data_IF_221154420454
#
_entry.id   IF_221154420454
#
_cell.length_a   1.000
_cell.length_b   1.000
_cell.length_c   1.000
_cell.angle_alpha   90.00
_cell.angle_beta   90.00
_cell.angle_gamma   90.00
#
_symmetry.space_group_name_H-M   'P 1'
#
loop_
_entity.id
_entity.type
_entity.pdbx_description
1 polymer ?
#
# COMPACT_ATOMS: atom_id res chain seq x y z
N UNK A 1 4.70 10.31 18.74
CA UNK A 1 3.77 10.02 20.35
C UNK A 1 2.19 10.70 20.00
N UNK A 2 1.27 9.60 19.80
CA UNK A 2 -0.16 10.29 19.30
C UNK A 2 -0.70 10.46 20.95
N UNK A 3 -1.38 11.48 20.69
CA UNK A 3 -2.12 12.28 22.07
C UNK A 3 -3.08 11.12 22.10
N UNK A 4 -3.88 10.83 21.88
CA UNK A 4 -4.93 9.39 21.54
C UNK A 4 -4.83 8.60 21.32
N UNK A 5 -3.37 7.51 21.52
CA UNK A 5 -3.72 6.04 21.06
C UNK A 5 -4.52 5.65 20.39
N UNK A 6 -5.10 5.32 21.94
CA UNK A 6 -6.68 4.16 21.43
C UNK A 6 -7.42 4.40 20.41
N UNK A 7 -7.43 6.30 20.56
CA UNK A 7 -8.59 6.08 19.07
C UNK A 7 -7.93 5.84 17.43
N UNK A 8 -6.38 6.15 17.66
CA UNK A 8 -6.06 5.32 16.26
C UNK A 8 -5.63 4.01 16.10
N UNK A 9 -5.49 3.22 17.07
CA UNK A 9 -5.68 1.79 17.53
C UNK A 9 -7.08 1.28 17.28
N UNK A 10 -8.29 2.11 17.27
CA UNK A 10 -9.66 1.81 17.25
C UNK A 10 -9.71 2.51 15.31
N UNK A 11 -9.29 2.91 14.55
CA UNK A 11 -9.45 3.75 13.65
C UNK A 11 -8.26 2.70 12.40
N UNK A 12 -7.47 2.37 13.25
CA UNK A 12 -6.57 1.19 12.61
C UNK A 12 -7.06 0.18 12.64
N UNK A 13 -7.75 -0.56 13.83
CA UNK A 13 -8.92 -2.14 13.57
C UNK A 13 -10.01 -1.99 13.11
N UNK A 14 -10.53 -0.93 12.33
CA UNK A 14 -11.84 -0.88 11.70
C UNK A 14 -11.24 -0.81 10.48
N UNK A 15 -10.20 0.00 10.16
CA UNK A 15 -9.88 -0.33 8.16
C UNK A 15 -9.60 -1.79 8.24
N UNK A 16 -9.32 -2.47 9.39
CA UNK A 16 -8.51 -4.05 8.55
C UNK A 16 -9.86 -5.13 9.12
N UNK A 17 -11.02 -4.48 9.08
CA UNK A 17 -12.26 -5.13 9.27
C UNK A 17 -12.79 -5.54 7.61
N UNK A 18 -12.54 -7.12 7.27
CA UNK A 18 -12.76 -7.86 6.06
C UNK A 18 -13.80 -6.75 5.25
N UNK A 19 -15.33 -6.52 5.57
CA UNK A 19 -15.90 -5.75 4.53
C UNK A 19 -15.91 -4.66 4.76
N UNK A 20 -14.73 -3.96 4.95
CA UNK A 20 -14.50 -2.34 5.32
C UNK A 20 -13.28 -1.94 4.52
N UNK A 21 -12.52 -3.23 4.62
CA UNK A 21 -10.86 -3.15 3.81
C UNK A 21 -11.57 -3.33 1.91
N UNK A 22 -12.79 -4.81 2.02
CA UNK A 22 -13.29 -5.10 0.79
C UNK A 22 -13.79 -3.31 0.05
N UNK A 23 -14.63 -2.70 0.87
CA UNK A 23 -15.58 -1.67 0.47
C UNK A 23 -14.24 -0.89 -0.14
N UNK A 24 -13.14 -0.56 0.77
CA UNK A 24 -12.00 0.38 0.48
C UNK A 24 -11.27 0.38 -1.04
N UNK A 25 -11.45 -1.48 -1.07
CA UNK A 25 -10.71 -1.90 -2.85
C UNK A 25 -11.78 -1.57 -3.52
N UNK A 26 -12.90 -1.76 -3.59
CA UNK A 26 -13.79 -1.84 -4.69
C UNK A 26 -14.27 -0.12 -4.94
N UNK A 27 -14.02 0.47 -4.18
CA UNK A 27 -13.82 2.36 -4.20
C UNK A 27 -12.79 2.64 -4.93
N UNK A 28 -11.64 2.37 -4.61
CA UNK A 28 -10.39 3.05 -5.09
C UNK A 28 -9.34 1.66 -5.91
N UNK A 29 -10.26 0.48 -5.83
CA UNK A 29 -9.52 0.13 -6.94
C UNK A 29 -7.67 -0.44 -6.97
N UNK A 30 -7.82 -0.74 -5.63
CA UNK A 30 -6.11 -0.92 -4.92
C UNK A 30 -6.59 -2.36 -3.91
N UNK A 31 -5.47 -2.81 -4.51
CA UNK A 31 -5.38 -4.68 -3.51
C UNK A 31 -5.46 -3.70 -2.02
N UNK A 32 -5.70 -4.75 -1.21
CA UNK A 32 -5.93 -4.49 0.43
C UNK A 32 -4.78 -5.93 1.00
N UNK A 33 -3.93 -5.79 2.22
CA UNK A 33 -3.48 -6.88 2.92
C UNK A 33 -4.18 -7.35 3.61
N UNK A 34 -5.89 -7.33 3.79
CA UNK A 34 -6.64 -8.21 4.27
C UNK A 34 -6.79 -9.67 3.67
N UNK A 35 -6.23 -10.57 3.62
CA UNK A 35 -6.64 -11.87 2.97
C UNK A 35 -8.19 -12.54 3.26
N UNK A 36 -8.69 -12.26 4.44
CA UNK A 36 -10.33 -12.29 4.22
C UNK A 36 -10.95 -10.94 3.69
N UNK A 37 -10.49 -10.33 3.36
CA UNK A 37 -11.07 -9.11 2.92
C UNK A 37 -11.42 -9.90 0.99
N UNK A 38 -10.16 -10.65 0.24
CA UNK A 38 -10.35 -11.02 -0.93
C UNK A 38 -11.70 -11.50 -1.45
N UNK A 39 -12.36 -12.81 -0.76
CA UNK A 39 -13.92 -13.00 -1.26
C UNK A 39 -14.92 -12.08 -1.63
N UNK A 40 -14.81 -10.81 -0.53
CA UNK A 40 -16.11 -9.53 -0.51
C UNK A 40 -15.27 -8.67 -1.25
N UNK A 41 -14.62 -8.84 -2.34
CA UNK A 41 -14.19 -7.55 -3.50
C UNK A 41 -14.89 -8.07 -5.15
N UNK A 42 -15.18 -7.00 -5.18
CA UNK A 42 -15.73 -7.34 -6.60
C UNK A 42 -14.71 -7.87 -7.71
N UNK A 43 -15.95 -8.92 -8.04
CA UNK A 43 -15.56 -10.34 -9.25
C UNK A 43 -13.88 -9.71 -10.18
N UNK A 44 -14.34 -8.65 -10.83
CA UNK A 44 -13.78 -7.97 -11.58
C UNK A 44 -12.23 -6.89 -11.68
N UNK A 45 -12.79 -6.95 -9.74
CA UNK A 45 -11.50 -6.27 -9.14
C UNK A 45 -10.69 -7.22 -8.72
N UNK A 46 -10.90 -8.29 -7.58
CA UNK A 46 -9.75 -9.03 -7.46
C UNK A 46 -9.48 -10.40 -8.36
N UNK A 47 -10.06 -10.41 -9.89
CA UNK A 47 -9.65 -11.47 -10.95
C UNK A 47 -8.58 -10.44 -11.76
N UNK A 48 -8.52 -8.87 -11.69
CA UNK A 48 -7.56 -8.25 -12.21
C UNK A 48 -5.92 -8.12 -11.91
N UNK A 49 -5.25 -9.07 -12.65
CA UNK A 49 -3.65 -8.66 -12.23
C UNK A 49 -2.90 -7.62 -12.30
N UNK A 50 -3.44 -6.63 -12.82
CA UNK A 50 -2.85 -5.28 -12.28
C UNK A 50 -3.17 -4.99 -10.89
N UNK A 51 -4.41 -5.27 -9.99
CA UNK A 51 -4.42 -5.26 -8.73
C UNK A 51 -4.37 -5.91 -7.87
N UNK A 52 -4.30 -7.15 -8.26
CA UNK A 52 -3.93 -8.60 -7.59
C UNK A 52 -3.39 -9.52 -8.41
N UNK A 53 -1.76 -9.36 -8.08
CA UNK A 53 -0.69 -10.08 -9.33
C UNK A 53 -0.66 -11.19 -8.89
N UNK A 54 -0.98 -12.13 -9.72
CA UNK A 54 -0.42 -14.10 -9.80
C UNK A 54 0.55 -14.22 -9.14
N UNK A 55 0.37 -15.36 -8.46
CA UNK A 55 1.31 -15.87 -7.78
C UNK A 55 2.90 -15.99 -8.17
N UNK A 56 2.93 -16.09 -9.89
CA UNK A 56 4.47 -16.14 -10.62
C UNK A 56 4.86 -14.62 -10.70
N UNK A 57 3.84 -14.05 -10.98
CA UNK A 57 4.26 -12.32 -10.73
C UNK A 57 4.44 -11.65 -9.26
N UNK A 58 4.10 -12.15 -8.27
CA UNK A 58 4.43 -11.82 -6.92
C UNK A 58 5.78 -12.24 -6.77
N UNK A 59 6.16 -13.26 -7.19
CA UNK A 59 7.68 -13.51 -6.94
C UNK A 59 9.27 -12.97 -7.88
N UNK A 60 8.50 -12.14 -8.66
CA UNK A 60 9.12 -11.27 -9.66
C UNK A 60 9.10 -9.50 -8.59
N UNK A 61 8.29 -9.39 -8.24
CA UNK A 61 8.20 -7.97 -7.10
C UNK A 61 9.18 -8.06 -6.17
N UNK A 62 9.58 -6.95 -5.92
CA UNK A 62 10.46 -6.35 -4.52
C UNK A 62 9.77 -5.08 -4.21
N UNK A 63 10.30 -5.34 -2.96
CA UNK A 63 10.08 -3.59 -2.13
C UNK A 63 11.64 -3.26 -2.24
N UNK A 64 11.71 -1.73 -2.42
CA UNK A 64 12.85 -0.91 -2.06
C UNK A 64 13.41 -0.60 -0.62
N UNK A 65 14.77 -1.64 -0.26
CA UNK A 65 15.28 -1.89 0.84
C UNK A 65 15.43 -0.61 1.26
N UNK A 66 15.43 -0.18 3.00
CA UNK A 66 15.87 1.14 3.88
C UNK A 66 17.80 0.89 3.04
N UNK A 67 17.66 2.53 2.78
CA UNK A 67 18.82 2.67 2.05
C UNK A 67 19.62 3.47 3.33
N UNK A 68 20.72 3.42 3.16
CA UNK A 68 21.60 4.54 3.76
C UNK A 68 21.48 5.86 4.01
N UNK A 69 21.42 6.41 5.15
CA UNK A 69 21.09 7.94 5.24
C UNK A 69 21.97 8.81 4.32
N UNK A 70 23.25 8.22 3.77
CA UNK A 70 23.88 8.63 2.85
C UNK A 70 23.68 8.92 1.34
N UNK A 71 22.90 8.13 1.36
CA UNK A 71 22.17 7.22 -0.34
C UNK A 71 20.85 8.03 -0.58
N UNK A 72 19.80 8.15 0.80
CA UNK A 72 18.97 8.77 1.04
C UNK A 72 18.96 10.59 0.82
N UNK A 73 19.91 11.09 1.36
CA UNK A 73 20.22 12.29 0.78
C UNK A 73 20.61 13.21 -0.27
N UNK A 74 21.37 11.93 -0.96
CA UNK A 74 21.80 12.11 -2.30
C UNK A 74 20.52 11.91 -3.37
N UNK A 75 20.09 10.93 -3.29
CA UNK A 75 18.26 10.69 -4.25
C UNK A 75 17.40 12.00 -3.89
N UNK A 76 17.51 12.28 -2.61
CA UNK A 76 16.26 13.65 -2.50
C UNK A 76 17.09 15.01 -3.14
N UNK A 77 18.00 15.18 -3.09
CA UNK A 77 19.12 16.15 -3.51
C UNK A 77 19.03 16.14 -4.82
N UNK A 78 19.16 15.07 -5.96
CA UNK A 78 19.19 14.78 -6.90
C UNK A 78 17.88 14.82 -7.34
N UNK A 79 16.58 14.24 -7.00
CA UNK A 79 15.24 14.66 -7.06
C UNK A 79 14.64 15.96 -6.94
N UNK A 80 15.21 16.68 -5.96
CA UNK A 80 15.14 18.64 -5.93
C UNK A 80 15.77 18.82 -7.23
N UNK A 81 17.14 18.51 -7.55
CA UNK A 81 17.99 18.93 -8.50
C UNK A 81 16.95 18.79 -10.45
N UNK A 82 16.46 17.76 -10.30
CA UNK A 82 15.83 17.35 -11.42
C UNK A 82 14.26 18.73 -11.60
N UNK A 83 13.96 18.53 -10.63
CA UNK A 83 12.62 19.22 -10.64
C UNK A 83 12.60 20.91 -10.30
N UNK A 84 14.06 20.99 -9.69
CA UNK A 84 14.39 22.97 -10.15
C UNK A 84 14.78 23.01 -11.02
N UNK A 85 15.13 22.02 -12.35
CA UNK A 85 16.20 22.25 -13.25
C UNK A 85 17.05 23.07 -12.92
N UNK A 86 17.91 22.93 -11.77
CA UNK A 86 19.17 23.54 -11.74
C UNK A 86 20.03 22.52 -11.13
#
# INVERSE_FOLDING_TARGET
>A
DAKHPENAYAFINYLLEPQVAANNTNYIQYANPVASATPLVDEAIRTDPGIYPTPDTLKKIYTFPDLPAKVQRLMTRSWTKIKSGK
#
